data_IF_275839435591
#
_entry.id   IF_275839435591
#
_cell.length_a   1.000
_cell.length_b   1.000
_cell.length_c   1.000
_cell.angle_alpha   90.00
_cell.angle_beta   90.00
_cell.angle_gamma   90.00
#
_symmetry.space_group_name_H-M   'P 1'
#
loop_
_entity.id
_entity.type
_entity.pdbx_description
1 polymer ?
#
# COMPACT_ATOMS: atom_id res chain seq x y z
N UNK A 1 -28.43 9.70 11.90
CA UNK A 1 -27.61 9.21 11.25
C UNK A 1 -26.11 10.11 11.14
N UNK A 2 -25.20 9.86 11.42
CA UNK A 2 -24.16 10.70 11.79
C UNK A 2 -23.17 10.63 10.02
N UNK A 3 -23.27 11.63 9.73
CA UNK A 3 -22.12 11.16 8.35
C UNK A 3 -20.94 10.69 8.18
N UNK A 4 -20.83 9.54 8.70
CA UNK A 4 -19.35 9.06 8.32
C UNK A 4 -19.17 9.79 6.76
N UNK A 5 -18.39 10.80 6.42
CA UNK A 5 -17.76 11.48 5.54
C UNK A 5 -17.09 12.19 5.44
N UNK A 6 -15.91 12.39 5.00
CA UNK A 6 -14.25 13.25 3.93
C UNK A 6 -13.82 13.89 5.69
N UNK A 7 -12.90 12.91 5.85
CA UNK A 7 -11.33 12.91 6.37
C UNK A 7 -10.46 12.07 6.96
N UNK A 8 -10.55 11.09 6.24
CA UNK A 8 -10.01 10.04 5.81
C UNK A 8 -8.69 9.73 5.56
N UNK A 9 -7.25 10.41 5.71
CA UNK A 9 -6.47 10.64 4.44
C UNK A 9 -5.81 9.15 3.72
N UNK A 10 -6.38 8.58 3.06
CA UNK A 10 -5.68 7.57 2.27
C UNK A 10 -4.75 7.65 2.26
N UNK A 11 -4.21 8.96 1.58
CA UNK A 11 -2.63 8.90 1.26
C UNK A 11 -2.16 8.32 2.69
N UNK A 12 -2.29 9.00 3.86
CA UNK A 12 -1.54 8.39 5.38
C UNK A 12 -1.91 7.22 5.20
N UNK A 13 -3.00 6.42 5.28
CA UNK A 13 -3.02 5.03 4.89
C UNK A 13 -2.02 3.76 4.71
N UNK A 14 -1.92 4.07 2.94
CA UNK A 14 -1.09 3.82 2.76
C UNK A 14 0.08 4.22 3.03
N UNK A 15 0.42 5.11 3.04
CA UNK A 15 1.93 5.51 3.89
C UNK A 15 1.95 4.51 4.88
N UNK A 16 1.21 4.54 5.86
CA UNK A 16 1.18 3.85 6.67
C UNK A 16 1.67 2.15 6.57
N UNK A 17 0.63 1.78 5.45
CA UNK A 17 0.74 0.37 5.14
C UNK A 17 2.19 0.40 4.76
N UNK A 18 2.44 0.94 3.56
CA UNK A 18 4.34 1.33 2.90
C UNK A 18 4.98 0.65 3.91
N UNK A 19 5.24 1.69 4.54
CA UNK A 19 6.25 1.70 6.03
C UNK A 19 6.19 0.48 6.47
N UNK A 20 4.88 -0.30 7.07
CA UNK A 20 4.95 -1.35 7.49
C UNK A 20 5.36 -2.40 7.03
N UNK A 21 5.50 -2.78 5.87
CA UNK A 21 5.68 -3.80 4.74
C UNK A 21 7.08 -3.93 4.69
N UNK A 22 7.31 -2.54 3.90
CA UNK A 22 8.76 -2.19 3.88
C UNK A 22 9.90 -2.85 5.47
N UNK A 23 9.69 -2.45 6.68
CA UNK A 23 10.50 -3.27 8.06
C UNK A 23 10.15 -4.93 7.61
N UNK A 24 9.47 -5.25 6.84
CA UNK A 24 9.46 -6.73 6.82
C UNK A 24 10.59 -7.06 5.72
N UNK A 25 10.60 -6.54 4.85
CA UNK A 25 11.63 -6.80 3.33
C UNK A 25 12.88 -6.81 3.56
N UNK A 26 13.98 -7.32 2.78
CA UNK A 26 15.26 -6.88 2.58
C UNK A 26 15.66 -5.47 1.97
N UNK A 27 16.70 -4.41 2.47
CA UNK A 27 16.82 -3.41 2.04
C UNK A 27 17.53 -3.11 0.83
N UNK A 28 17.86 -4.21 0.12
CA UNK A 28 18.05 -4.49 -1.02
C UNK A 28 17.05 -4.48 -2.57
N UNK A 29 15.50 -4.77 -1.88
CA UNK A 29 14.47 -4.85 -2.19
C UNK A 29 13.71 -3.40 -2.55
N UNK A 30 13.21 -2.54 -3.27
CA UNK A 30 12.37 -1.44 -2.92
C UNK A 30 10.76 -1.55 -3.54
N UNK A 31 9.81 -1.14 -3.26
CA UNK A 31 8.91 -1.04 -3.08
C UNK A 31 8.41 -0.79 -5.22
N UNK A 32 7.27 -1.20 -5.55
CA UNK A 32 7.59 -0.88 -6.86
C UNK A 32 6.09 -1.18 -7.38
N UNK A 33 4.93 -1.93 -6.90
CA UNK A 33 3.61 -1.66 -6.83
C UNK A 33 2.82 -1.31 -5.82
N UNK A 34 1.77 -1.22 -6.03
CA UNK A 34 0.97 -0.92 -4.94
C UNK A 34 -0.21 -1.19 -5.64
N UNK A 35 -1.30 -1.89 -5.07
CA UNK A 35 -2.55 -2.21 -5.01
C UNK A 35 -3.29 -2.32 -4.15
N UNK A 36 -4.16 -1.26 -3.69
CA UNK A 36 -5.23 -0.94 -2.66
C UNK A 36 -6.15 -0.86 -2.99
N UNK A 37 -6.82 -1.50 -2.18
CA UNK A 37 -9.00 -1.70 -1.71
C UNK A 37 -9.17 -0.93 -0.45
N UNK A 38 -10.06 -0.06 -0.28
CA UNK A 38 -9.98 0.59 1.10
C UNK A 38 -11.96 0.54 0.83
N UNK A 39 -12.06 0.51 2.02
CA UNK A 39 -13.40 0.06 2.95
C UNK A 39 -13.99 2.04 3.45
N UNK A 40 -15.17 1.95 2.37
CA UNK A 40 -15.89 3.55 3.43
C UNK A 40 -16.46 4.00 4.68
N UNK A 41 -16.56 2.89 5.37
CA UNK A 41 -16.46 2.71 6.48
C UNK A 41 -15.54 3.05 7.71
N UNK A 42 -14.28 3.92 7.52
CA UNK A 42 -13.31 3.90 8.39
C UNK A 42 -13.49 5.03 9.60
N UNK A 43 -13.24 4.77 10.48
CA UNK A 43 -13.58 5.81 11.52
C UNK A 43 -12.12 6.47 11.92
N UNK A 44 -11.74 7.79 11.66
CA UNK A 44 -10.26 8.18 12.09
C UNK A 44 -9.97 8.50 13.77
N UNK A 45 -10.92 8.43 14.58
CA UNK A 45 -10.67 8.03 15.90
C UNK A 45 -10.27 6.37 16.29
N UNK A 46 -10.62 6.00 15.50
CA UNK A 46 -10.88 4.69 15.85
C UNK A 46 -8.80 4.42 16.04
N UNK A 47 -8.54 3.45 16.66
CA UNK A 47 -6.85 3.06 16.82
C UNK A 47 -6.93 1.96 15.24
N UNK A 48 -6.17 2.02 14.71
CA UNK A 48 -5.50 1.01 13.27
C UNK A 48 -4.28 -0.06 14.37
N UNK A 49 -5.23 -1.05 13.33
CA UNK A 49 -4.17 -1.98 13.86
C UNK A 49 -3.88 -2.86 12.23
N UNK A 50 -2.25 -2.90 12.20
CA UNK A 50 -1.76 -3.52 10.51
C UNK A 50 -1.46 -4.80 10.78
N UNK A 51 -1.89 -5.80 10.26
CA UNK A 51 -1.17 -6.81 9.89
C UNK A 51 -0.35 -7.25 8.42
N UNK A 52 0.81 -7.91 8.43
CA UNK A 52 1.73 -7.24 7.38
C UNK A 52 2.26 -9.40 7.36
N UNK A 53 1.13 -9.73 6.01
CA UNK A 53 1.41 -10.83 5.27
C UNK A 53 2.74 -11.19 4.16
N UNK A 54 3.70 -12.24 4.64
CA UNK A 54 4.42 -12.17 4.10
C UNK A 54 4.30 -13.09 2.84
N UNK A 55 4.06 -12.74 1.54
CA UNK A 55 3.51 -13.73 0.75
C UNK A 55 4.66 -14.48 -0.16
N UNK A 56 5.47 -13.66 -0.56
CA UNK A 56 6.67 -14.37 -0.91
C UNK A 56 7.74 -13.75 -0.79
N UNK A 57 8.80 -14.65 -0.54
CA UNK A 57 10.38 -14.06 -0.09
C UNK A 57 11.08 -14.98 -1.21
N UNK A 58 11.67 -14.12 -2.29
CA UNK A 58 13.09 -14.67 -3.28
C UNK A 58 13.96 -13.46 -3.35
N UNK A 59 15.33 -14.02 -3.90
CA UNK A 59 16.15 -13.55 -4.50
C UNK A 59 15.75 -12.23 -4.43
N UNK A 60 15.56 -11.76 -5.69
CA UNK A 60 15.11 -10.34 -6.77
C UNK A 60 13.50 -9.79 -6.09
N UNK A 61 12.61 -10.65 -5.64
CA UNK A 61 11.29 -10.37 -5.37
C UNK A 61 10.86 -10.64 -4.30
N UNK A 62 9.81 -9.90 -3.59
CA UNK A 62 9.21 -10.28 -2.32
C UNK A 62 7.73 -9.40 -2.20
N UNK A 63 7.20 -10.01 -2.07
CA UNK A 63 5.60 -9.78 -1.74
C UNK A 63 4.66 -10.00 -0.64
N UNK A 64 4.36 -8.24 -0.19
CA UNK A 64 3.33 -8.78 1.12
C UNK A 64 1.90 -8.10 1.04
N UNK A 65 1.08 -8.59 1.69
CA UNK A 65 0.09 -7.84 1.92
C UNK A 65 -0.17 -7.28 3.14
N UNK A 66 -0.77 -6.02 3.32
CA UNK A 66 -0.69 -5.29 4.47
C UNK A 66 -2.54 -5.12 4.77
N UNK A 67 -2.92 -6.08 5.71
CA UNK A 67 -4.58 -5.57 6.40
C UNK A 67 -4.79 -4.89 7.44
N UNK A 68 -5.70 -3.60 6.93
CA UNK A 68 -5.35 -2.89 8.05
C UNK A 68 -6.86 -2.77 9.01
N UNK A 69 -6.66 -2.94 9.76
CA UNK A 69 -8.29 -3.24 10.80
C UNK A 69 -8.64 -2.19 11.65
N UNK A 70 -9.84 -1.95 11.85
CA UNK A 70 -10.45 -1.06 13.33
C UNK A 70 -11.49 -2.00 13.55
N UNK A 71 -11.80 -2.11 15.07
CA UNK A 71 -12.25 -2.96 15.64
C UNK A 71 -12.54 -4.66 15.14
N UNK A 72 -11.41 -4.90 14.95
CA UNK A 72 -11.19 -6.47 14.17
C UNK A 72 -12.16 -6.36 12.45
N UNK A 73 -12.50 -5.21 12.13
CA UNK A 73 -13.08 -5.36 10.84
C UNK A 73 -12.15 -4.23 9.97
N UNK A 74 -11.66 -5.44 8.28
CA UNK A 74 -10.61 -4.75 7.87
C UNK A 74 -11.16 -3.15 7.31
N UNK A 75 -10.60 -2.29 7.02
CA UNK A 75 -10.71 -1.32 6.59
C UNK A 75 -9.99 -0.80 4.96
N UNK A 76 -8.92 -1.55 5.08
CA UNK A 76 -8.04 -1.48 3.82
C UNK A 76 -7.37 -3.10 3.45
N UNK A 77 -7.02 -3.20 1.89
CA UNK A 77 -6.28 -4.26 1.88
C UNK A 77 -5.25 -3.88 0.63
N UNK A 78 -3.78 -3.66 1.12
CA UNK A 78 -2.87 -3.28 0.67
C UNK A 78 -1.59 -4.35 0.01
N UNK A 79 -1.58 -4.64 -1.30
CA UNK A 79 -0.37 -5.79 -1.76
C UNK A 79 0.53 -5.10 -2.50
N UNK A 80 1.88 -5.15 -1.92
CA UNK A 80 2.77 -4.46 -2.04
C UNK A 80 3.58 -5.70 -2.86
N UNK A 81 4.52 -4.95 -4.01
CA UNK A 81 5.70 -5.93 -4.99
C UNK A 81 7.10 -5.08 -4.41
N UNK A 82 7.71 -5.64 -3.87
CA UNK A 82 9.07 -5.24 -3.58
C UNK A 82 9.78 -5.96 -4.89
N UNK A 83 11.22 -5.19 -5.61
CA UNK A 83 12.35 -5.67 -6.56
C UNK A 83 13.31 -5.36 -6.09
N UNK A 84 14.59 -5.97 -6.44
CA UNK A 84 16.02 -5.48 -6.11
C UNK A 84 15.93 -4.26 -7.07
N UNK A 85 16.85 -3.44 -6.61
CA UNK A 85 16.81 -2.35 -7.54
C UNK A 85 17.82 -2.14 -8.90
N UNK A 86 18.58 -2.93 -8.78
CA UNK A 86 19.51 -3.55 -9.85
C UNK A 86 19.10 -4.35 -11.09
N UNK A 87 17.62 -4.89 -10.92
CA UNK A 87 16.88 -5.60 -11.68
C UNK A 87 16.33 -4.97 -12.24
N UNK A 88 16.70 -5.31 -13.98
CA UNK A 88 16.43 -4.58 -15.55
C UNK A 88 14.99 -4.88 -15.34
N UNK A 89 14.39 -3.19 -15.28
CA UNK A 89 13.03 -3.38 -16.07
C UNK A 89 12.64 -2.49 -17.02
N UNK A 90 11.93 -2.66 -17.80
CA UNK A 90 11.17 -1.94 -18.50
C UNK A 90 10.64 -0.72 -17.73
N UNK A 91 10.51 -0.25 -16.58
CA UNK A 91 10.24 0.62 -15.59
C UNK A 91 10.91 1.43 -15.45
N UNK A 92 11.04 2.71 -15.77
CA UNK A 92 12.42 3.50 -15.41
C UNK A 92 12.59 3.22 -13.76
N UNK A 93 14.03 3.13 -13.07
CA UNK A 93 14.68 3.08 -11.83
C UNK A 93 13.52 4.08 -11.00
N UNK A 94 13.37 3.96 -9.88
CA UNK A 94 12.26 5.35 -9.63
C UNK A 94 10.66 5.29 -9.37
N UNK A 95 10.54 4.46 -10.47
CA UNK A 95 8.76 4.46 -10.99
C UNK A 95 8.37 3.49 -9.65
N UNK A 96 6.93 4.27 -9.12
CA UNK A 96 6.14 3.64 -8.31
C UNK A 96 4.44 3.41 -8.95
N UNK A 97 4.33 2.35 -9.13
CA UNK A 97 2.86 2.26 -9.84
C UNK A 97 1.94 2.02 -8.38
N UNK A 98 1.28 3.25 -8.46
CA UNK A 98 -0.09 2.75 -7.23
C UNK A 98 -1.68 2.59 -8.37
N UNK A 99 -2.27 1.79 -7.65
CA UNK A 99 -3.14 1.01 -8.87
C UNK A 99 -4.13 1.14 -6.98
N UNK A 100 -5.27 2.31 -7.25
CA UNK A 100 -6.01 2.10 -6.31
C UNK A 100 -7.56 1.47 -6.95
N UNK A 101 -7.97 1.08 -6.28
CA UNK A 101 -9.63 0.49 -6.51
C UNK A 101 -10.72 1.06 -5.22
N UNK A 102 -11.24 1.88 -5.81
CA UNK A 102 -12.21 2.77 -4.86
C UNK A 102 -13.76 1.73 -5.29
N UNK A 103 -14.63 1.02 -3.77
CA UNK A 103 -15.65 0.33 -4.54
C UNK A 103 -16.70 1.53 -4.74
N UNK A 104 -16.68 2.83 -4.32
CA UNK A 104 -17.82 3.61 -4.20
C UNK A 104 -17.70 4.49 -5.69
N UNK A 105 -16.58 4.10 -6.53
CA UNK A 105 -16.36 4.62 -7.65
C UNK A 105 -16.32 3.63 -8.81
N UNK A 106 -16.21 2.34 -8.73
CA UNK A 106 -16.48 1.41 -9.53
C UNK A 106 -15.40 1.59 -10.30
N UNK A 107 -14.26 2.65 -9.98
CA UNK A 107 -12.56 2.13 -11.17
C UNK A 107 -11.84 2.37 -10.62
N UNK A 108 -11.21 1.58 -11.82
CA UNK A 108 -9.32 1.54 -11.27
C UNK A 108 -8.78 2.89 -11.34
N UNK A 109 -8.06 3.62 -10.51
CA UNK A 109 -7.04 4.74 -10.82
C UNK A 109 -6.35 4.01 -10.67
N UNK A 110 -5.09 4.26 -11.71
CA UNK A 110 -3.66 3.61 -11.93
C UNK A 110 -3.10 5.11 -11.93
N UNK A 111 -1.91 4.92 -11.19
CA UNK A 111 -1.19 6.46 -10.63
C UNK A 111 0.44 6.27 -10.87
N UNK A 112 1.03 6.57 -11.61
CA UNK A 112 2.50 6.54 -11.94
C UNK A 112 3.15 7.42 -11.02
N UNK A 113 3.94 7.14 -10.21
CA UNK A 113 4.94 8.36 -9.37
C UNK A 113 6.26 8.15 -10.06
N UNK A 114 7.14 8.92 -9.86
CA UNK A 114 8.72 9.11 -9.74
C UNK A 114 8.61 9.40 -8.77
N UNK A 115 9.20 8.45 -7.74
CA UNK A 115 9.92 8.35 -6.29
C UNK A 115 11.35 9.22 -6.49
N UNK A 116 11.78 10.31 -6.30
CA UNK A 116 12.81 10.73 -6.30
C UNK A 116 13.49 10.85 -4.68
N UNK A 117 14.10 9.91 -4.69
CA UNK A 117 14.74 9.94 -2.84
C UNK A 117 14.59 11.28 -2.54
N UNK A 118 14.35 12.01 -1.40
CA UNK A 118 14.58 12.85 -0.52
C UNK A 118 15.13 11.89 0.27
N UNK A 119 16.79 11.88 0.32
CA UNK A 119 17.80 11.69 1.46
C UNK A 119 17.81 13.36 2.29
#
# INVERSE_FOLDING_TARGET
MNQKGLNFDEGKLIAECVEAAESTVPASQRLRHIHAVFSDNVDINEQLTLNVTRNKDAKDIASRTVTAKQEGMSIAYCNLLFKEATACFEDPPGMIILTLRSIQLNRLIEIHFHCQHIV
#
